data_IF_367270361507
#
_entry.id   IF_367270361507
#
_cell.length_a   1.000
_cell.length_b   1.000
_cell.length_c   1.000
_cell.angle_alpha   90.00
_cell.angle_beta   90.00
_cell.angle_gamma   90.00
#
_symmetry.space_group_name_H-M   'P 1'
#
loop_
_entity.id
_entity.type
_entity.pdbx_description
1 polymer ?
#
# COMPACT_ATOMS: atom_id res chain seq x y z
N UNK A 1 -19.97 -24.66 37.34
CA UNK A 1 -18.62 -25.13 38.30
C UNK A 1 -18.53 -26.38 37.84
N UNK A 2 -17.62 -26.75 36.97
CA UNK A 2 -17.34 -28.41 36.77
C UNK A 2 -15.93 -27.83 35.95
N UNK A 3 -14.83 -28.43 36.76
CA UNK A 3 -13.32 -28.35 36.09
C UNK A 3 -13.25 -29.67 34.86
N UNK A 4 -12.68 -29.44 34.52
CA UNK A 4 -11.72 -31.08 34.03
C UNK A 4 -10.92 -30.76 32.96
N UNK A 5 -9.44 -30.89 33.90
CA UNK A 5 -7.69 -30.61 33.51
C UNK A 5 -7.11 -32.21 33.81
N UNK A 6 -6.35 -32.22 32.62
CA UNK A 6 -5.25 -33.19 32.43
C UNK A 6 -5.37 -33.67 31.33
N UNK A 7 -4.24 -33.45 30.38
CA UNK A 7 -2.77 -33.79 31.00
C UNK A 7 -2.15 -35.30 29.73
N UNK A 8 -1.55 -35.01 28.82
CA UNK A 8 -0.19 -35.26 28.07
C UNK A 8 -0.54 -37.11 28.39
N UNK A 9 -0.27 -37.48 26.42
CA UNK A 9 0.13 -37.95 26.09
C UNK A 9 1.66 -38.23 24.58
N UNK A 10 2.54 -38.10 25.21
CA UNK A 10 3.92 -38.39 24.24
C UNK A 10 3.71 -39.30 23.24
N UNK A 11 4.07 -38.71 21.70
CA UNK A 11 4.01 -39.67 20.70
C UNK A 11 5.02 -38.80 19.58
N UNK A 12 6.32 -39.50 19.85
CA UNK A 12 7.18 -38.96 19.28
C UNK A 12 7.12 -39.28 17.08
N UNK A 13 6.28 -38.26 16.97
CA UNK A 13 6.84 -38.33 14.90
C UNK A 13 7.90 -37.38 14.53
N UNK A 14 9.13 -38.37 13.82
CA UNK A 14 10.13 -38.01 13.31
C UNK A 14 9.75 -37.07 12.37
N UNK A 15 9.86 -35.91 12.21
CA UNK A 15 9.71 -35.09 10.62
C UNK A 15 11.42 -34.54 10.41
N UNK A 16 11.81 -35.38 9.08
CA UNK A 16 12.75 -35.03 8.48
C UNK A 16 12.26 -34.06 7.74
N UNK A 17 13.08 -32.84 8.50
CA UNK A 17 13.13 -31.31 7.59
C UNK A 17 14.12 -31.38 6.16
N UNK A 18 13.31 -31.21 5.10
CA UNK A 18 13.89 -31.05 4.11
C UNK A 18 14.84 -29.62 3.95
N UNK A 19 16.11 -30.19 3.32
CA UNK A 19 17.33 -29.21 3.20
C UNK A 19 17.48 -27.84 3.41
N UNK A 20 17.88 -27.45 4.47
CA UNK A 20 18.52 -26.03 5.24
C UNK A 20 18.79 -25.26 3.38
N UNK A 21 17.34 -24.51 3.07
CA UNK A 21 18.38 -23.03 2.42
C UNK A 21 18.41 -21.97 3.98
N UNK A 22 19.37 -21.60 4.01
CA UNK A 22 20.19 -20.75 5.41
C UNK A 22 19.22 -19.45 5.39
N UNK A 23 18.38 -19.24 6.51
CA UNK A 23 17.67 -17.99 6.86
C UNK A 23 18.61 -16.55 6.18
N UNK A 24 18.44 -16.47 5.59
CA UNK A 24 18.90 -14.81 4.95
C UNK A 24 18.80 -13.68 6.16
N UNK A 25 19.87 -13.13 6.29
CA UNK A 25 20.03 -12.26 7.94
C UNK A 25 19.03 -11.20 7.11
N UNK A 26 18.22 -10.77 7.97
CA UNK A 26 16.90 -9.34 7.87
C UNK A 26 16.73 -8.74 9.00
N UNK A 27 16.61 -7.41 8.75
CA UNK A 27 16.59 -6.40 10.38
C UNK A 27 15.46 -5.31 9.89
N UNK A 28 15.26 -5.00 10.81
CA UNK A 28 13.66 -4.08 11.34
C UNK A 28 14.06 -3.42 12.62
N UNK A 29 13.45 -2.00 12.19
CA UNK A 29 13.42 -0.97 13.20
C UNK A 29 12.06 -0.65 13.98
N UNK A 30 11.94 -0.89 15.37
CA UNK A 30 10.14 -0.97 16.13
C UNK A 30 11.06 0.25 16.87
N UNK A 31 10.32 1.32 17.29
CA UNK A 31 9.87 2.32 17.91
C UNK A 31 8.89 1.87 19.48
N UNK A 32 9.23 2.19 20.36
CA UNK A 32 8.57 2.27 21.83
C UNK A 32 8.79 4.06 22.55
N UNK A 33 7.70 4.22 22.36
CA UNK A 33 6.15 3.75 22.18
C UNK A 33 6.08 4.23 20.36
N UNK A 34 5.12 2.81 20.12
CA UNK A 34 4.63 2.39 18.79
C UNK A 34 4.31 3.79 17.87
N UNK A 35 3.92 5.14 18.64
CA UNK A 35 3.93 6.35 17.95
C UNK A 35 4.75 7.09 19.11
N UNK A 36 5.70 7.57 18.42
CA UNK A 36 6.34 8.67 18.71
C UNK A 36 5.77 9.97 18.98
N UNK A 37 5.88 10.82 20.59
CA UNK A 37 5.19 12.01 20.40
C UNK A 37 6.42 12.78 21.00
N UNK A 38 6.25 14.22 20.31
CA UNK A 38 7.11 15.59 20.84
C UNK A 38 7.16 15.55 22.21
N UNK A 39 8.21 16.20 22.57
CA UNK A 39 9.13 16.10 24.27
C UNK A 39 8.84 15.20 24.96
N UNK A 40 8.57 13.63 24.64
CA UNK A 40 8.11 12.51 25.37
C UNK A 40 9.64 11.17 24.98
N UNK A 41 10.15 10.72 26.05
CA UNK A 41 11.52 9.67 25.18
C UNK A 41 11.09 8.53 24.13
N UNK A 42 11.74 8.47 23.39
CA UNK A 42 11.63 7.63 22.44
C UNK A 42 12.47 6.41 22.33
N UNK A 43 12.93 5.31 22.15
CA UNK A 43 13.48 4.08 21.52
C UNK A 43 13.20 3.81 20.62
N UNK A 44 14.29 3.73 19.87
CA UNK A 44 14.23 2.87 18.37
C UNK A 44 15.07 1.58 18.62
N UNK A 45 14.54 0.37 18.42
CA UNK A 45 15.19 -0.62 18.30
C UNK A 45 15.50 -1.47 17.10
N UNK A 46 16.75 -2.00 16.67
CA UNK A 46 17.29 -2.69 15.45
C UNK A 46 16.80 -3.98 15.34
N UNK A 47 15.79 -4.78 15.47
CA UNK A 47 15.58 -6.23 15.49
C UNK A 47 16.40 -6.82 14.31
N UNK A 48 16.69 -8.23 14.76
CA UNK A 48 17.63 -8.81 13.46
C UNK A 48 17.23 -10.12 13.36
N UNK A 49 16.42 -10.61 12.12
CA UNK A 49 16.44 -12.22 12.04
C UNK A 49 17.13 -12.89 11.09
N UNK A 50 17.49 -14.34 11.81
CA UNK A 50 17.95 -15.25 10.78
C UNK A 50 19.25 -15.31 10.84
N UNK A 51 20.11 -15.02 12.33
CA UNK A 51 21.55 -14.98 13.00
C UNK A 51 21.81 -14.49 14.34
N UNK A 52 22.11 -15.33 15.10
CA UNK A 52 22.74 -15.36 16.15
C UNK A 52 23.84 -14.82 16.57
N UNK A 53 24.76 -14.95 15.70
CA UNK A 53 26.43 -14.47 16.04
C UNK A 53 26.18 -13.16 16.72
N UNK A 54 27.80 -12.47 16.71
CA UNK A 54 28.08 -11.06 17.19
C UNK A 54 27.93 -10.32 16.37
N UNK A 55 27.08 -9.07 16.74
CA UNK A 55 26.51 -8.01 15.55
C UNK A 55 27.01 -7.17 16.35
N UNK A 56 27.56 -5.87 15.00
CA UNK A 56 28.23 -5.09 15.44
C UNK A 56 27.13 -3.62 14.24
N UNK A 57 26.63 -2.65 15.28
CA UNK A 57 25.20 -1.84 14.71
C UNK A 57 25.52 -0.66 14.37
N UNK A 58 25.55 -0.16 13.76
CA UNK A 58 25.82 1.10 13.12
C UNK A 58 24.12 2.35 12.80
N UNK A 59 24.52 3.05 13.91
CA UNK A 59 23.11 4.29 13.81
C UNK A 59 23.65 5.14 12.83
N UNK A 60 22.55 5.98 11.93
CA UNK A 60 23.01 6.60 10.98
C UNK A 60 21.84 7.82 11.07
N UNK A 61 21.61 8.83 10.26
CA UNK A 61 20.16 9.83 9.72
C UNK A 61 20.97 10.42 8.81
N UNK A 62 20.19 10.32 7.56
CA UNK A 62 20.08 10.84 6.81
C UNK A 62 20.24 12.35 6.26
N UNK A 63 21.43 12.90 5.55
CA UNK A 63 22.30 14.73 6.12
C UNK A 63 22.97 14.17 7.19
N UNK A 64 23.18 13.47 8.15
CA UNK A 64 24.32 14.15 9.12
C UNK A 64 25.31 12.75 8.80
N UNK A 65 27.02 13.53 8.16
CA UNK A 65 27.95 12.86 7.64
C UNK A 65 28.58 11.90 8.49
N UNK A 66 28.04 11.99 10.00
CA UNK A 66 28.64 11.36 11.57
C UNK A 66 27.93 10.17 11.84
N UNK A 67 28.13 8.69 11.77
CA UNK A 67 27.27 8.14 12.69
C UNK A 67 26.77 8.72 13.94
N UNK A 68 25.58 8.09 14.15
CA UNK A 68 24.92 8.99 15.40
C UNK A 68 25.39 7.49 16.93
N UNK A 69 25.69 6.41 16.01
CA UNK A 69 26.34 5.46 16.70
C UNK A 69 26.77 4.41 16.47
N UNK A 70 27.97 3.62 17.42
CA UNK A 70 28.29 2.87 16.65
C UNK A 70 28.42 1.70 17.71
N UNK A 71 28.63 0.51 17.44
CA UNK A 71 29.62 -0.69 18.68
C UNK A 71 28.28 -2.04 18.65
N UNK A 72 27.81 -2.38 20.06
CA UNK A 72 26.85 -3.47 20.36
C UNK A 72 25.70 -3.11 20.40
N UNK A 73 24.93 -1.59 20.44
CA UNK A 73 23.78 -1.01 20.95
C UNK A 73 22.63 -1.50 19.67
N UNK A 74 22.19 -2.18 20.22
CA UNK A 74 21.29 -2.36 19.37
C UNK A 74 19.46 -1.29 19.56
N UNK A 75 19.91 -0.30 20.01
CA UNK A 75 18.81 0.69 20.76
C UNK A 75 19.50 1.84 20.12
N UNK A 76 18.34 3.50 19.60
CA UNK A 76 18.46 4.76 19.65
C UNK A 76 17.51 5.18 20.49
N UNK A 77 18.41 6.24 21.59
CA UNK A 77 17.76 6.44 22.90
C UNK A 77 17.25 8.36 22.61
N UNK A 78 15.88 8.45 22.29
CA UNK A 78 16.08 9.74 22.49
C UNK A 78 14.91 10.42 23.99
N UNK A 79 15.91 10.87 24.92
CA UNK A 79 15.44 11.24 26.05
C UNK A 79 14.21 11.87 26.02
N UNK A 80 13.84 13.22 25.31
CA UNK A 80 12.78 13.94 24.76
C UNK A 80 13.43 14.52 23.33
N UNK A 81 11.58 14.05 22.78
CA UNK A 81 12.24 14.12 21.45
C UNK A 81 11.85 15.58 20.71
N UNK A 82 12.27 16.17 19.84
CA UNK A 82 11.97 17.13 19.36
C UNK A 82 12.47 17.70 17.71
N UNK A 83 12.36 18.84 17.45
CA UNK A 83 11.71 19.04 15.31
C UNK A 83 13.21 18.71 14.88
N UNK A 84 14.64 18.89 15.46
CA UNK A 84 15.69 18.63 14.83
C UNK A 84 16.21 17.03 15.13
N UNK A 85 15.55 16.11 15.75
CA UNK A 85 15.24 14.61 16.01
C UNK A 85 14.52 14.24 14.70
N UNK A 86 13.88 14.98 13.67
CA UNK A 86 12.75 14.85 12.74
C UNK A 86 14.01 14.19 11.50
N UNK A 87 13.93 12.76 10.51
CA UNK A 87 14.04 12.36 9.71
C UNK A 87 14.28 11.28 9.50
N UNK A 88 15.13 10.37 8.59
CA UNK A 88 15.29 9.10 8.08
C UNK A 88 16.35 8.80 8.78
N UNK A 89 16.07 7.52 9.62
CA UNK A 89 17.44 7.17 10.58
C UNK A 89 17.44 5.68 9.24
N UNK A 90 18.92 5.31 9.33
CA UNK A 90 19.09 3.58 9.69
C UNK A 90 20.15 3.17 9.71
N UNK A 91 19.46 1.75 10.94
CA UNK A 91 20.53 0.81 11.06
C UNK A 91 20.73 -0.46 10.30
N UNK A 92 22.34 -0.04 10.07
CA UNK A 92 22.89 -1.14 9.54
C UNK A 92 23.44 -1.69 10.82
N UNK A 93 23.19 -3.42 10.54
CA UNK A 93 23.55 -4.44 10.90
C UNK A 93 24.76 -5.36 10.52
N UNK A 94 25.99 -5.68 11.25
CA UNK A 94 27.28 -6.35 10.02
C UNK A 94 27.31 -7.43 10.96
N UNK A 95 27.37 -8.73 10.52
CA UNK A 95 27.61 -10.04 11.25
C UNK A 95 28.58 -10.78 10.28
N UNK A 96 28.93 -12.09 10.48
CA UNK A 96 30.19 -12.59 9.73
C UNK A 96 28.82 -13.55 8.92
N UNK A 97 27.54 -13.34 9.11
CA UNK A 97 26.75 -13.64 8.23
C UNK A 97 26.57 -12.79 6.89
N UNK A 98 26.91 -11.68 6.91
CA UNK A 98 26.45 -10.42 6.24
C UNK A 98 25.87 -9.36 6.35
N UNK A 99 25.99 -8.39 6.17
CA UNK A 99 25.44 -7.31 6.50
C UNK A 99 23.64 -6.97 6.01
N UNK A 100 22.97 -6.22 7.40
CA UNK A 100 21.46 -6.12 6.83
C UNK A 100 21.03 -4.71 7.08
N UNK A 101 20.11 -4.06 6.46
CA UNK A 101 20.15 -2.40 6.82
C UNK A 101 18.39 -2.51 6.80
N UNK A 102 18.21 -1.89 7.61
CA UNK A 102 16.73 -1.27 8.27
C UNK A 102 16.64 0.19 8.70
N UNK A 103 15.51 1.05 7.19
CA UNK A 103 15.31 2.58 7.49
C UNK A 103 14.18 2.57 8.09
N UNK A 104 13.97 3.55 9.32
CA UNK A 104 12.76 4.31 9.91
C UNK A 104 12.69 5.23 9.34
N UNK A 105 11.64 5.80 9.51
CA UNK A 105 10.96 7.41 9.11
C UNK A 105 10.32 8.48 10.34
N UNK A 106 11.61 9.07 10.95
CA UNK A 106 10.77 9.70 11.96
C UNK A 106 10.26 11.11 12.22
N UNK A 107 8.96 11.06 11.34
CA UNK A 107 8.12 12.73 11.00
C UNK A 107 7.46 12.34 12.31
N UNK A 108 6.76 13.41 12.73
CA UNK A 108 6.11 13.71 14.08
C UNK A 108 5.53 14.93 13.24
N UNK A 109 4.14 14.45 12.50
CA UNK A 109 3.16 15.37 11.55
C UNK A 109 2.40 14.95 12.55
N UNK A 110 2.00 15.19 14.14
CA UNK A 110 0.82 15.51 14.94
C UNK A 110 0.48 16.92 14.90
N UNK A 111 -0.93 16.83 14.52
CA UNK A 111 -1.92 17.76 14.81
C UNK A 111 -2.21 17.88 15.97
N UNK A 112 -1.18 18.21 17.10
CA UNK A 112 -2.17 17.85 18.11
C UNK A 112 -2.09 19.50 18.84
N UNK A 113 -1.21 19.88 18.60
CA UNK A 113 -1.29 21.24 18.56
C UNK A 113 -1.78 22.53 17.57
N UNK A 114 -2.21 21.95 16.82
CA UNK A 114 -2.92 22.99 15.08
C UNK A 114 -4.63 22.84 15.31
N UNK A 115 -4.49 24.20 15.75
CA UNK A 115 -6.26 24.88 15.52
C UNK A 115 -6.57 25.19 14.30
N UNK A 116 -7.85 24.97 13.38
CA UNK A 116 -8.31 24.91 12.25
C UNK A 116 -9.39 25.32 12.54
N UNK A 117 -10.20 27.11 12.19
CA UNK A 117 -10.79 28.21 11.92
C UNK A 117 -11.74 28.10 10.73
N UNK A 118 -12.59 27.92 10.40
CA UNK A 118 -14.05 27.92 9.08
C UNK A 118 -14.81 29.15 10.33
N UNK A 119 -14.42 29.88 9.34
CA UNK A 119 -15.46 31.40 9.81
C UNK A 119 -16.87 30.97 9.22
N UNK A 120 -17.24 30.64 8.32
CA UNK A 120 -18.32 30.45 7.55
C UNK A 120 -18.92 28.88 7.22
N UNK A 121 -19.97 28.96 7.11
CA UNK A 121 -20.48 27.78 7.04
C UNK A 121 -19.87 27.39 5.30
N UNK A 122 -19.58 26.24 4.88
CA UNK A 122 -19.59 25.78 3.58
C UNK A 122 -20.10 24.00 3.75
N UNK A 123 -19.53 23.66 2.15
CA UNK A 123 -19.73 22.07 2.03
C UNK A 123 -18.28 22.00 1.45
N UNK A 124 -17.62 23.09 1.03
CA UNK A 124 -16.24 22.57 0.45
C UNK A 124 -15.22 22.85 1.56
N UNK A 125 -15.42 23.10 2.31
CA UNK A 125 -14.33 23.78 3.15
C UNK A 125 -13.22 22.48 4.10
N UNK A 126 -11.96 22.47 4.36
CA UNK A 126 -11.53 21.42 4.55
C UNK A 126 -9.67 21.35 4.79
N UNK A 127 -8.99 21.01 5.68
CA UNK A 127 -7.46 20.71 5.38
C UNK A 127 -6.97 19.81 5.13
N UNK A 128 -6.47 19.27 4.05
CA UNK A 128 -6.02 18.18 3.38
C UNK A 128 -4.49 17.91 4.26
N UNK A 129 -4.75 16.41 4.77
CA UNK A 129 -3.71 15.81 4.99
C UNK A 129 -3.02 14.90 4.03
N UNK A 130 -1.46 15.25 3.54
CA UNK A 130 -0.81 14.36 2.75
C UNK A 130 -0.47 13.22 3.41
N UNK A 131 -0.92 12.17 4.06
CA UNK A 131 -0.72 10.74 4.18
C UNK A 131 -0.24 10.39 3.53
N UNK A 132 0.95 9.16 3.35
CA UNK A 132 1.45 8.13 2.60
C UNK A 132 1.75 6.76 2.90
N UNK A 133 0.26 6.19 3.53
CA UNK A 133 0.86 5.23 4.30
C UNK A 133 0.97 3.88 3.25
N UNK A 134 2.73 3.74 4.14
CA UNK A 134 3.18 2.64 3.83
C UNK A 134 2.80 1.54 3.38
N UNK A 135 1.42 1.17 3.88
CA UNK A 135 0.70 -0.50 4.58
C UNK A 135 -0.69 -0.29 4.52
N UNK A 136 -1.62 -1.14 4.21
CA UNK A 136 -2.83 -1.20 4.39
C UNK A 136 -3.42 -0.63 5.56
N UNK A 137 -4.63 -0.09 5.62
CA UNK A 137 -4.93 0.34 6.89
C UNK A 137 -5.79 -0.52 7.45
N UNK A 138 -4.73 -1.58 8.30
CA UNK A 138 -5.70 -3.01 9.23
C UNK A 138 -6.01 -2.15 10.65
N UNK A 139 -5.77 -0.85 10.92
CA UNK A 139 -5.98 -0.91 12.47
C UNK A 139 -5.95 0.85 11.82
N UNK A 140 -7.06 1.38 12.32
CA UNK A 140 -7.02 3.21 12.19
C UNK A 140 -7.43 3.51 13.94
N UNK A 141 -7.39 5.15 14.23
CA UNK A 141 -7.42 5.30 15.51
C UNK A 141 -7.42 6.65 14.61
N UNK A 142 -8.54 7.72 15.13
CA UNK A 142 -8.43 9.36 14.84
C UNK A 142 -9.28 10.04 16.31
N UNK A 143 -8.26 10.61 16.71
CA UNK A 143 -9.00 11.78 18.19
C UNK A 143 -8.54 12.95 17.46
N UNK A 144 -9.98 13.76 17.25
CA UNK A 144 -10.15 15.60 17.53
C UNK A 144 -10.74 16.05 18.51
N UNK A 145 -10.96 17.61 18.53
CA UNK A 145 -11.61 18.18 18.93
C UNK A 145 -12.52 18.50 18.56
N UNK A 146 -13.84 19.19 18.42
CA UNK A 146 -14.66 19.81 17.64
C UNK A 146 -15.06 21.05 18.59
N UNK A 147 -15.72 22.45 18.36
CA UNK A 147 -16.52 23.13 18.59
C UNK A 147 -17.59 23.71 17.82
N UNK A 148 -18.51 24.04 17.33
CA UNK A 148 -19.69 24.78 16.40
C UNK A 148 -21.07 24.18 16.89
N UNK A 149 -21.86 25.08 16.22
CA UNK A 149 -23.70 25.50 16.37
C UNK A 149 -24.05 24.89 15.43
N UNK A 150 -23.71 23.89 14.37
CA UNK A 150 -24.11 23.38 13.26
C UNK A 150 -24.93 22.39 13.56
N UNK A 151 -25.94 22.10 13.58
CA UNK A 151 -27.30 21.25 13.46
C UNK A 151 -27.20 20.35 12.60
N UNK A 152 -26.50 21.00 11.35
CA UNK A 152 -26.56 19.70 9.59
C UNK A 152 -25.94 18.55 10.37
N UNK A 153 -25.76 17.58 9.36
CA UNK A 153 -24.83 16.68 8.66
C UNK A 153 -23.07 17.11 8.50
N UNK A 154 -22.10 16.77 8.87
CA UNK A 154 -20.60 17.24 8.70
C UNK A 154 -19.54 16.10 8.92
N UNK A 155 -18.45 16.27 8.50
CA UNK A 155 -17.36 15.28 8.04
C UNK A 155 -16.60 15.84 9.33
N UNK A 156 -15.90 14.81 10.16
CA UNK A 156 -14.59 15.23 11.04
C UNK A 156 -13.65 14.77 11.01
N UNK A 157 -13.92 13.86 10.19
CA UNK A 157 -12.40 13.17 9.34
C UNK A 157 -13.07 12.85 8.03
N UNK A 158 -12.32 12.45 6.78
CA UNK A 158 -12.73 11.84 5.69
C UNK A 158 -11.30 11.54 5.15
N UNK A 159 -11.25 9.92 4.66
CA UNK A 159 -10.62 8.93 4.03
C UNK A 159 -10.88 8.47 2.93
N UNK A 160 -10.45 8.48 1.62
CA UNK A 160 -11.63 8.28 0.62
C UNK A 160 -10.11 7.76 -0.72
N UNK A 161 -10.34 6.68 -1.31
CA UNK A 161 -9.87 6.12 -2.22
C UNK A 161 -10.34 6.42 -3.69
N UNK A 162 -9.41 6.42 -4.44
CA UNK A 162 -10.47 6.69 -6.05
C UNK A 162 -11.48 6.21 -6.05
N UNK A 163 -12.10 4.85 -5.12
CA UNK A 163 -13.17 4.07 -6.00
C UNK A 163 -14.22 4.29 -4.74
N UNK A 164 -13.72 4.59 -3.44
CA UNK A 164 -14.83 4.45 -2.45
C UNK A 164 -14.38 5.97 -1.59
N UNK A 165 -15.77 6.77 -1.87
CA UNK A 165 -15.50 8.24 -1.63
C UNK A 165 -15.71 7.89 0.25
N UNK A 166 -16.49 7.54 0.64
CA UNK A 166 -16.56 6.72 2.27
C UNK A 166 -15.74 6.11 2.61
N UNK A 167 -14.40 5.66 2.24
CA UNK A 167 -13.60 4.59 2.52
C UNK A 167 -13.47 4.39 3.98
N UNK A 168 -12.84 5.10 5.09
CA UNK A 168 -12.97 5.78 6.41
C UNK A 168 -13.57 7.28 6.64
N UNK A 169 -14.76 7.23 7.21
CA UNK A 169 -15.46 8.61 7.70
C UNK A 169 -16.22 8.76 9.16
N UNK A 170 -15.55 9.64 9.91
CA UNK A 170 -16.49 9.78 10.79
C UNK A 170 -17.19 11.61 10.94
N UNK A 171 -18.28 11.12 10.82
CA UNK A 171 -19.37 12.21 10.67
C UNK A 171 -20.15 12.55 11.84
N UNK A 172 -20.67 13.73 11.91
CA UNK A 172 -21.55 14.25 12.88
C UNK A 172 -22.74 13.83 12.37
N UNK A 173 -23.24 13.44 12.19
CA UNK A 173 -24.71 12.81 11.17
C UNK A 173 -25.72 14.43 12.39
N UNK A 174 -25.92 14.42 13.23
CA UNK A 174 -26.98 15.24 13.51
C UNK A 174 -26.60 15.54 15.23
N UNK A 175 -26.90 16.30 15.79
CA UNK A 175 -26.45 16.59 17.14
C UNK A 175 -26.18 15.85 18.36
N UNK A 176 -27.05 14.98 17.88
CA UNK A 176 -27.65 13.29 19.14
C UNK A 176 -27.06 12.11 18.52
N UNK A 177 -25.96 11.79 17.44
CA UNK A 177 -25.64 10.68 16.43
C UNK A 177 -24.00 11.40 15.83
N UNK A 178 -23.55 9.95 15.82
CA UNK A 178 -21.98 10.31 15.11
C UNK A 178 -22.52 8.86 14.22
N UNK A 179 -21.61 8.78 13.13
CA UNK A 179 -21.32 7.81 11.97
C UNK A 179 -20.45 7.14 12.08
N UNK A 180 -19.70 6.30 12.20
CA UNK A 180 -18.74 5.97 11.85
C UNK A 180 -18.42 4.99 10.56
N UNK A 181 -17.90 5.54 9.22
CA UNK A 181 -17.91 4.45 8.22
C UNK A 181 -16.87 3.93 7.64
N UNK A 182 -16.50 2.18 7.03
CA UNK A 182 -15.68 1.87 6.96
C UNK A 182 -15.94 1.34 5.52
N UNK A 183 -15.07 1.58 4.89
CA UNK A 183 -15.60 0.79 3.26
C UNK A 183 -17.01 0.64 3.11
N UNK A 184 -17.60 2.48 3.02
CA UNK A 184 -19.02 2.66 2.66
C UNK A 184 -20.29 2.12 3.65
N UNK A 185 -19.71 1.17 4.64
CA UNK A 185 -20.42 0.67 5.82
C UNK A 185 -20.36 1.63 6.67
N UNK A 186 -21.44 1.18 7.80
CA UNK A 186 -21.48 2.55 8.92
C UNK A 186 -22.23 1.61 10.07
N UNK A 187 -21.53 2.39 11.03
CA UNK A 187 -22.49 2.05 12.85
C UNK A 187 -22.31 3.53 13.28
N UNK A 188 -23.62 3.51 13.53
CA UNK A 188 -24.31 4.57 14.47
C UNK A 188 -24.09 4.73 15.97
N UNK A 189 -23.25 5.69 16.85
CA UNK A 189 -23.17 6.10 17.84
C UNK A 189 -24.16 7.27 18.57
N UNK A 190 -25.62 6.65 19.33
CA UNK A 190 -26.16 7.89 19.73
C UNK A 190 -25.91 8.46 20.92
N UNK A 191 -25.53 9.92 21.33
CA UNK A 191 -25.06 10.42 22.07
C UNK A 191 -25.76 11.51 22.64
N UNK A 192 -25.83 11.79 23.97
CA UNK A 192 -26.74 13.15 24.52
C UNK A 192 -26.08 14.41 23.89
N UNK A 193 -26.97 15.27 23.59
CA UNK A 193 -27.06 16.42 23.09
C UNK A 193 -25.80 17.31 24.05
N UNK A 194 -25.28 18.07 22.83
CA UNK A 194 -24.29 19.03 23.50
C UNK A 194 -24.32 20.05 23.84
N UNK A 195 -24.42 20.67 24.90
CA UNK A 195 -24.52 22.14 25.44
C UNK A 195 -23.73 22.70 25.02
N UNK A 196 -23.81 23.78 24.13
CA UNK A 196 -22.86 24.32 23.17
C UNK A 196 -20.98 24.50 24.14
N UNK A 197 -20.89 22.90 24.16
CA UNK A 197 -19.34 22.69 24.89
C UNK A 197 -18.55 22.19 23.51
N UNK A 198 -16.80 22.21 23.72
CA UNK A 198 -16.04 21.53 23.13
C UNK A 198 -16.09 20.56 22.97
N UNK A 199 -16.19 19.51 22.00
CA UNK A 199 -16.52 17.59 22.07
C UNK A 199 -15.09 17.22 21.34
N UNK A 200 -15.04 16.04 22.90
CA UNK A 200 -13.71 15.49 21.92
C UNK A 200 -14.18 14.41 21.58
N UNK A 201 -14.02 14.17 20.50
CA UNK A 201 -14.66 12.07 20.18
C UNK A 201 -13.47 12.07 19.62
N UNK A 202 -12.77 10.88 19.65
CA UNK A 202 -12.20 9.43 19.36
C UNK A 202 -12.78 7.95 18.44
N UNK A 203 -12.41 7.58 17.72
CA UNK A 203 -13.30 6.69 16.98
C UNK A 203 -11.61 5.65 16.69
N UNK A 204 -11.37 4.11 16.82
CA UNK A 204 -10.70 3.66 16.82
C UNK A 204 -11.23 2.01 16.21
N UNK A 205 -10.98 1.42 15.04
CA UNK A 205 -11.19 0.59 14.51
C UNK A 205 -10.05 -0.56 13.79
N UNK A 206 -10.39 -1.81 14.09
CA UNK A 206 -9.43 -2.88 13.88
C UNK A 206 -10.09 -4.12 13.03
N UNK A 207 -9.41 -4.19 11.88
CA UNK A 207 -9.62 -4.91 10.33
C UNK A 207 -9.96 -6.23 11.07
N UNK A 208 -8.74 -7.05 12.35
CA UNK A 208 -8.90 -8.48 12.25
C UNK A 208 -10.46 -8.71 13.17
N UNK A 209 -10.62 -8.07 13.94
CA UNK A 209 -12.04 -8.19 14.62
C UNK A 209 -13.30 -7.21 14.39
N UNK A 210 -12.80 -6.41 13.22
CA UNK A 210 -13.55 -5.34 12.73
C UNK A 210 -14.15 -4.62 14.32
N UNK A 211 -14.10 -4.62 15.19
CA UNK A 211 -14.37 -4.05 16.41
C UNK A 211 -13.81 -2.58 16.35
N UNK A 212 -15.02 -1.67 16.27
CA UNK A 212 -15.04 0.01 16.33
C UNK A 212 -15.16 0.29 17.90
N UNK A 213 -14.40 0.92 18.31
CA UNK A 213 -14.55 1.71 19.94
C UNK A 213 -14.56 2.95 19.75
N UNK A 214 -15.39 3.89 19.88
CA UNK A 214 -15.81 5.19 20.31
C UNK A 214 -16.02 5.89 21.59
N UNK A 215 -15.17 6.96 21.58
CA UNK A 215 -15.50 8.02 22.78
C UNK A 215 -15.74 9.02 22.44
N UNK A 216 -16.35 9.81 23.94
CA UNK A 216 -16.61 11.23 23.63
C UNK A 216 -16.54 11.54 24.83
N UNK A 217 -15.79 12.85 24.82
CA UNK A 217 -15.19 13.37 26.27
C UNK A 217 -14.28 12.58 27.00
N UNK A 218 -13.89 11.29 26.60
CA UNK A 218 -12.85 10.41 27.45
C UNK A 218 -13.74 9.75 27.65
N UNK A 219 -15.01 9.42 27.66
CA UNK A 219 -16.11 8.74 27.64
C UNK A 219 -16.32 6.97 26.96
N UNK A 220 -16.00 6.24 27.26
CA UNK A 220 -16.19 5.08 26.29
C UNK A 220 -17.74 4.69 25.77
N UNK A 221 -17.94 4.66 25.19
CA UNK A 221 -19.01 3.72 24.06
C UNK A 221 -19.48 2.50 24.28
N UNK A 222 -20.20 1.55 23.55
CA UNK A 222 -20.73 0.49 23.65
C UNK A 222 -19.87 0.13 22.22
N UNK A 223 -19.13 -1.05 22.52
CA UNK A 223 -18.26 -1.45 21.05
C UNK A 223 -19.34 -1.73 20.16
N UNK A 224 -18.92 -1.84 18.78
CA UNK A 224 -19.69 -2.14 18.01
C UNK A 224 -19.30 -2.94 16.68
N UNK A 225 -19.65 -3.97 15.83
CA UNK A 225 -18.51 -4.86 14.98
C UNK A 225 -18.88 -3.71 13.44
N UNK A 226 -17.97 -3.62 12.73
CA UNK A 226 -18.05 -3.18 11.44
C UNK A 226 -16.68 -3.64 10.79
N UNK A 227 -17.68 -4.16 9.33
CA UNK A 227 -16.00 -4.60 8.44
C UNK A 227 -15.13 -5.46 9.02
N UNK A 228 -15.38 -6.65 9.61
CA UNK A 228 -14.06 -7.44 9.89
C UNK A 228 -13.84 -8.10 8.86
N UNK A 229 -12.30 -8.39 8.95
CA UNK A 229 -11.40 -8.44 7.78
C UNK A 229 -11.17 -7.39 6.83
N UNK A 230 -11.80 -6.53 7.08
CA UNK A 230 -11.54 -5.18 5.50
C UNK A 230 -10.67 -4.80 5.73
N UNK A 231 -9.54 -4.54 4.75
CA UNK A 231 -8.61 -3.95 4.73
C UNK A 231 -8.83 -2.65 3.25
N UNK A 232 -8.81 -1.07 4.04
CA UNK A 232 -8.95 -0.02 3.13
C UNK A 232 -7.81 -0.73 2.61
N UNK A 233 -8.13 -0.05 0.93
CA UNK A 233 -7.13 -1.19 -0.32
C UNK A 233 -6.10 -0.04 -0.54
N UNK A 234 -5.11 -0.03 -0.86
CA UNK A 234 -3.90 0.66 -1.27
C UNK A 234 -4.09 0.16 -2.83
N UNK A 235 -4.32 0.97 -3.45
CA UNK A 235 -3.74 1.01 -4.69
C UNK A 235 -2.44 1.11 -5.62
N UNK A 236 -2.22 0.27 -5.90
CA UNK A 236 -0.52 0.13 -6.56
C UNK A 236 0.12 1.47 -7.45
N UNK A 237 1.73 1.60 -6.93
CA UNK A 237 1.84 3.11 -7.55
C UNK A 237 1.76 2.83 -9.18
N UNK A 238 1.02 4.04 -9.43
CA UNK A 238 1.11 4.13 -11.02
C UNK A 238 0.05 3.52 -11.57
N UNK A 239 -1.23 2.82 -11.00
CA UNK A 239 -1.99 1.94 -11.77
C UNK A 239 -3.37 2.54 -12.47
N UNK A 240 -3.30 2.50 -13.60
CA UNK A 240 -4.73 2.64 -14.35
C UNK A 240 -4.94 1.52 -15.57
N UNK A 241 -6.43 1.94 -15.54
CA UNK A 241 -6.64 1.00 -16.89
C UNK A 241 -6.36 1.60 -18.43
N UNK A 242 -5.94 0.51 -19.22
CA UNK A 242 -5.92 1.12 -20.14
C UNK A 242 -7.23 0.00 -21.00
N UNK A 243 -7.43 -0.96 -20.69
CA UNK A 243 -9.05 -1.25 -20.93
C UNK A 243 -9.54 -1.63 -19.75
N UNK A 244 -10.79 -0.63 -19.42
CA UNK A 244 -11.67 -1.64 -17.95
C UNK A 244 -12.04 -2.70 -17.88
N UNK A 245 -11.76 -3.12 -16.75
CA UNK A 245 -11.77 -4.39 -16.60
C UNK A 245 -11.40 -5.20 -16.79
N UNK A 246 -10.48 -4.86 -17.98
CA UNK A 246 -9.50 -5.98 -19.15
C UNK A 246 -7.90 -6.31 -19.10
N UNK A 247 -7.33 -4.70 -18.84
CA UNK A 247 -5.63 -4.13 -18.99
C UNK A 247 -5.88 -3.02 -18.37
N UNK A 248 -4.53 -3.42 -17.15
CA UNK A 248 -4.24 -2.59 -16.58
C UNK A 248 -2.86 -2.31 -16.42
N UNK A 249 -1.93 -1.30 -16.55
CA UNK A 249 -0.94 -0.65 -16.09
C UNK A 249 -0.63 -0.18 -14.64
N UNK A 250 0.89 -0.62 -14.15
CA UNK A 250 1.22 -0.14 -12.39
C UNK A 250 2.41 -0.13 -12.27
N UNK A 251 2.95 0.43 -11.63
CA UNK A 251 4.33 0.72 -10.99
C UNK A 251 4.75 -1.29 -10.66
N UNK A 252 5.86 -1.48 -9.93
CA UNK A 252 5.61 -2.40 -9.14
C UNK A 252 5.25 -2.78 -7.84
N UNK A 253 4.37 -3.50 -7.78
CA UNK A 253 3.90 -3.55 -6.56
C UNK A 253 4.57 -3.90 -5.28
N UNK A 254 4.60 -3.68 -4.12
CA UNK A 254 6.01 -3.80 -2.98
C UNK A 254 5.11 -4.27 -2.05
N UNK A 255 3.79 -4.15 -1.76
CA UNK A 255 3.29 -4.34 -0.38
C UNK A 255 1.91 -5.62 -0.70
N UNK A 256 1.83 -6.19 0.19
CA UNK A 256 0.32 -7.19 0.14
C UNK A 256 -0.67 -6.37 -0.46
N UNK A 257 -1.18 -5.77 -0.13
CA UNK A 257 -2.66 -4.74 -0.38
C UNK A 257 -2.32 -4.46 -1.58
N UNK A 258 -1.29 -4.26 -2.33
CA UNK A 258 -1.32 -4.02 -3.50
C UNK A 258 -1.76 -5.08 -4.65
N UNK A 259 -1.56 -6.42 -4.34
CA UNK A 259 -1.63 -7.69 -4.84
C UNK A 259 -3.66 -7.80 -4.46
N UNK A 260 -3.86 -7.69 -3.18
CA UNK A 260 -5.15 -7.83 -2.99
C UNK A 260 -6.54 -6.55 -3.14
N UNK A 261 -5.73 -5.78 -3.67
CA UNK A 261 -6.20 -4.71 -4.71
C UNK A 261 -6.84 -4.94 -5.65
N UNK A 262 -5.46 -5.53 -6.57
CA UNK A 262 -5.62 -6.09 -7.90
C UNK A 262 -6.67 -7.60 -7.97
N UNK A 263 -6.51 -8.09 -7.17
CA UNK A 263 -7.31 -9.15 -6.95
C UNK A 263 -9.10 -8.44 -6.98
N UNK A 264 -9.00 -7.70 -6.15
CA UNK A 264 -10.84 -6.96 -5.87
C UNK A 264 -11.09 -6.27 -7.02
N UNK A 265 -9.93 -5.92 -7.79
CA UNK A 265 -10.42 -5.30 -9.09
C UNK A 265 -11.02 -6.51 -10.23
N UNK A 266 -10.85 -7.58 -10.01
CA UNK A 266 -11.04 -8.58 -10.75
C UNK A 266 -9.63 -9.54 -11.91
N UNK A 267 -8.15 -8.54 -11.67
CA UNK A 267 -6.89 -8.98 -11.96
C UNK A 267 -7.14 -10.16 -11.10
N UNK A 268 -6.43 -11.57 -12.29
CA UNK A 268 -6.43 -12.76 -11.74
C UNK A 268 -5.02 -13.17 -12.62
N UNK A 269 -4.22 -12.54 -13.31
CA UNK A 269 -2.72 -12.64 -13.81
C UNK A 269 -1.66 -11.27 -13.37
N UNK A 270 -1.07 -11.11 -13.21
CA UNK A 270 0.06 -10.23 -12.83
C UNK A 270 0.87 -10.31 -13.79
N UNK A 271 1.78 -9.68 -14.91
CA UNK A 271 2.43 -9.74 -15.64
C UNK A 271 3.56 -8.86 -14.84
N UNK A 272 4.81 -9.51 -14.60
CA UNK A 272 6.14 -9.04 -14.21
C UNK A 272 6.87 -8.82 -15.45
N UNK A 273 7.19 -7.51 -15.88
CA UNK A 273 8.51 -7.16 -16.73
C UNK A 273 10.31 -6.79 -16.04
N UNK A 274 10.05 -7.32 -14.87
CA UNK A 274 11.11 -6.80 -14.41
C UNK A 274 12.08 -8.35 -14.12
N UNK A 275 13.66 -7.76 -14.28
CA UNK A 275 14.29 -8.91 -14.13
C UNK A 275 14.39 -9.75 -12.67
N UNK A 276 13.45 -8.83 -11.65
CA UNK A 276 13.11 -9.44 -9.79
C UNK A 276 12.11 -9.71 -10.50
N UNK A 277 11.52 -10.73 -9.69
CA UNK A 277 10.12 -10.71 -8.89
C UNK A 277 9.95 -9.89 -7.90
N UNK A 278 8.26 -9.35 -7.83
CA UNK A 278 7.67 -8.46 -7.01
C UNK A 278 7.79 -8.86 -5.55
N UNK A 279 8.27 -7.88 -4.47
CA UNK A 279 8.30 -8.52 -3.39
C UNK A 279 6.84 -8.91 -2.73
N UNK A 280 6.66 -9.48 -2.20
CA UNK A 280 5.03 -10.22 -1.74
C UNK A 280 4.35 -10.79 -2.38
N UNK A 281 4.67 -11.11 -3.38
CA UNK A 281 3.75 -12.04 -4.20
C UNK A 281 3.05 -13.55 -4.14
N UNK A 282 3.73 -13.98 -3.42
CA UNK A 282 3.22 -14.85 -2.68
C UNK A 282 1.95 -15.40 -2.08
N UNK A 283 1.93 -13.59 -1.11
CA UNK A 283 0.63 -13.36 -0.29
C UNK A 283 -0.62 -13.87 -0.98
N UNK A 284 -0.69 -13.74 -1.93
CA UNK A 284 -1.93 -13.81 -3.08
C UNK A 284 -1.81 -15.20 -4.01
N UNK A 285 -2.41 -16.29 -3.73
CA UNK A 285 -2.08 -17.82 -4.41
C UNK A 285 -3.00 -17.68 -5.75
N UNK A 286 -4.14 -16.93 -5.52
CA UNK A 286 -5.18 -17.07 -6.61
C UNK A 286 -4.55 -16.07 -7.61
N UNK A 287 -3.69 -14.91 -7.42
CA UNK A 287 -3.05 -14.26 -8.40
C UNK A 287 -1.92 -14.73 -9.00
N UNK A 288 -2.05 -14.89 -10.31
CA UNK A 288 -0.94 -15.92 -11.15
C UNK A 288 0.21 -14.71 -11.59
N UNK A 289 1.27 -15.37 -11.19
CA UNK A 289 2.61 -14.24 -11.61
C UNK A 289 3.14 -14.71 -12.95
N UNK A 290 3.19 -14.12 -14.23
CA UNK A 290 3.64 -14.49 -15.23
C UNK A 290 5.08 -13.72 -15.10
N UNK A 291 6.17 -14.19 -15.55
CA UNK A 291 7.40 -13.35 -15.64
C UNK A 291 7.88 -12.94 -16.54
N UNK A 292 8.34 -12.31 -17.74
CA UNK A 292 8.65 -11.91 -18.84
C UNK A 292 9.91 -10.86 -18.59
N UNK A 293 11.00 -11.52 -18.41
CA UNK A 293 11.96 -10.68 -18.33
C UNK A 293 12.31 -9.26 -19.24
N UNK A 294 12.24 -8.48 -19.20
CA UNK A 294 12.80 -7.41 -19.82
C UNK A 294 13.98 -6.32 -19.46
N UNK A 295 15.18 -5.87 -19.88
CA UNK A 295 16.23 -4.90 -18.99
C UNK A 295 15.57 -3.99 -19.24
N UNK A 296 16.53 -3.23 -18.27
CA UNK A 296 15.93 -1.68 -18.00
C UNK A 296 16.20 -1.24 -19.46
N UNK A 297 15.26 0.03 -19.77
CA UNK A 297 15.27 0.74 -20.95
C UNK A 297 15.30 0.20 -22.33
N UNK A 298 15.23 -1.39 -22.25
CA UNK A 298 14.92 -2.14 -23.73
C UNK A 298 13.51 -2.20 -24.04
N UNK A 299 13.23 -2.64 -25.91
CA UNK A 299 12.25 -3.07 -25.69
C UNK A 299 11.77 -4.54 -24.96
N UNK A 300 10.47 -5.30 -25.25
CA UNK A 300 10.36 -6.31 -24.94
C UNK A 300 10.51 -7.49 -26.73
N UNK A 301 10.92 -8.15 -26.85
CA UNK A 301 10.94 -9.12 -27.75
C UNK A 301 9.87 -9.35 -28.26
N UNK A 302 9.51 -9.56 -30.17
CA UNK A 302 8.59 -10.09 -30.51
C UNK A 302 7.94 -11.30 -30.33
N UNK A 303 8.65 -12.33 -29.10
CA UNK A 303 8.10 -13.36 -28.83
C UNK A 303 7.18 -13.43 -27.32
N UNK A 304 7.93 -11.95 -27.01
CA UNK A 304 7.19 -11.79 -25.52
C UNK A 304 5.99 -11.27 -25.74
N UNK A 305 5.93 -10.15 -26.78
CA UNK A 305 4.72 -9.36 -26.87
C UNK A 305 3.70 -10.22 -27.15
N UNK A 306 3.93 -11.39 -27.89
CA UNK A 306 2.97 -12.08 -28.52
C UNK A 306 2.26 -13.26 -27.38
N UNK A 307 3.59 -13.85 -26.65
CA UNK A 307 2.83 -14.32 -25.03
C UNK A 307 2.29 -13.51 -24.45
N UNK A 308 2.42 -12.14 -24.21
CA UNK A 308 2.03 -11.18 -23.55
C UNK A 308 0.20 -11.77 -24.26
N UNK A 309 0.27 -10.91 -25.20
CA UNK A 309 -0.74 -10.72 -26.40
C UNK A 309 -2.34 -12.07 -25.99
N UNK A 310 -1.46 -12.89 -26.33
CA UNK A 310 -2.24 -14.39 -25.83
C UNK A 310 -2.35 -14.51 -24.86
N UNK A 311 -1.83 -13.83 -23.55
CA UNK A 311 -2.20 -14.22 -22.54
C UNK A 311 -3.21 -13.12 -22.29
N UNK A 312 -3.57 -12.47 -22.70
CA UNK A 312 -4.53 -11.18 -22.30
C UNK A 312 -5.80 -11.45 -22.91
N UNK A 313 -5.96 -11.87 -23.91
CA UNK A 313 -6.36 -12.36 -24.98
C UNK A 313 -7.94 -14.10 -23.94
N UNK A 314 -6.80 -14.71 -23.76
CA UNK A 314 -6.64 -16.01 -23.07
C UNK A 314 -7.82 -15.48 -21.90
N UNK A 315 -7.13 -14.57 -20.91
CA UNK A 315 -7.78 -14.11 -19.43
C UNK A 315 -9.01 -13.52 -19.53
N UNK A 316 -9.15 -12.51 -20.53
CA UNK A 316 -10.67 -11.60 -21.07
C UNK A 316 -11.45 -12.71 -21.16
N UNK A 317 -11.30 -13.57 -22.26
CA UNK A 317 -12.06 -14.88 -22.72
C UNK A 317 -13.11 -15.69 -21.22
N UNK A 318 -11.99 -15.71 -19.82
CA UNK A 318 -12.48 -16.22 -19.09
C UNK A 318 -13.59 -15.15 -18.27
N UNK A 319 -13.28 -13.73 -18.56
CA UNK A 319 -13.94 -12.40 -17.49
C UNK A 319 -12.91 -12.16 -16.46
N UNK A 320 -11.74 -12.65 -16.74
CA UNK A 320 -10.78 -12.36 -15.95
C UNK A 320 -9.37 -11.13 -16.44
N UNK A 321 -9.65 -10.16 -15.54
CA UNK A 321 -8.41 -9.30 -16.13
C UNK A 321 -6.67 -9.60 -15.27
N UNK A 322 -5.75 -9.02 -16.86
CA UNK A 322 -4.51 -8.69 -16.73
C UNK A 322 -3.61 -7.39 -15.67
N UNK A 323 -2.79 -7.27 -15.21
CA UNK A 323 -1.86 -5.92 -15.06
C UNK A 323 -1.10 -6.36 -15.34
N UNK A 324 -0.28 -5.15 -15.87
CA UNK A 324 1.13 -5.63 -16.19
C UNK A 324 2.25 -4.39 -15.68
N UNK A 325 3.45 -4.74 -14.95
CA UNK A 325 4.39 -3.70 -14.44
C UNK A 325 5.65 -3.75 -14.90
N UNK A 326 6.20 -3.02 -14.96
CA UNK A 326 7.61 -3.04 -14.59
C UNK A 326 8.29 -1.81 -13.51
N UNK A 327 9.42 -1.79 -13.50
CA UNK A 327 10.05 -0.97 -12.19
C UNK A 327 8.72 0.33 -11.85
N UNK A 328 8.73 1.72 -13.36
CA UNK A 328 7.77 2.72 -12.69
C UNK A 328 6.71 2.28 -13.38
N UNK A 329 6.19 1.14 -13.85
CA UNK A 329 5.20 1.61 -15.36
C UNK A 329 4.91 2.66 -16.28
N UNK A 330 6.43 2.88 -16.80
CA UNK A 330 6.43 3.61 -17.93
C UNK A 330 6.99 3.23 -19.15
N UNK A 331 8.08 3.00 -19.24
CA UNK A 331 8.79 2.23 -20.74
C UNK A 331 8.59 0.76 -21.12
N UNK A 332 8.84 -0.61 -20.29
CA UNK A 332 8.66 -1.48 -20.92
C UNK A 332 7.20 -1.82 -20.60
N UNK A 333 6.15 -1.22 -19.79
CA UNK A 333 5.27 -1.17 -19.45
C UNK A 333 4.38 -0.68 -20.18
N UNK A 334 4.18 0.35 -21.13
CA UNK A 334 3.92 1.25 -22.23
C UNK A 334 4.22 0.98 -23.49
N UNK A 335 5.22 -0.32 -23.31
CA UNK A 335 5.18 -1.04 -24.93
C UNK A 335 4.45 -1.65 -24.96
N UNK A 336 4.04 -2.95 -24.10
CA UNK A 336 3.58 -3.62 -23.99
C UNK A 336 1.80 -3.24 -24.33
N UNK A 337 1.28 -2.59 -23.79
CA UNK A 337 0.27 -1.99 -23.49
C UNK A 337 -0.19 -0.92 -25.05
N UNK A 338 0.72 -0.71 -25.91
CA UNK A 338 0.72 -0.07 -26.56
C UNK A 338 0.39 -0.91 -27.72
N UNK A 339 1.01 -2.20 -27.62
CA UNK A 339 1.18 -3.61 -29.10
C UNK A 339 0.40 -4.24 -28.83
N UNK A 340 -0.91 -3.75 -26.99
CA UNK A 340 -2.43 -4.63 -26.92
C UNK A 340 -3.45 -3.41 -27.67
N UNK A 341 -3.00 -2.38 -27.92
CA UNK A 341 -4.10 -0.99 -28.39
C UNK A 341 -3.73 -1.28 -30.01
N UNK A 342 -2.71 -1.93 -30.47
CA UNK A 342 -2.82 -2.08 -32.06
C UNK A 342 -3.21 -3.21 -32.41
N UNK A 343 -3.13 -4.27 -31.43
CA UNK A 343 -3.59 -5.81 -31.75
C UNK A 343 -5.64 -5.51 -32.14
N UNK A 344 -5.67 -5.15 -30.58
CA UNK A 344 -7.45 -4.75 -30.01
C UNK A 344 -8.40 -3.70 -30.89
N UNK A 345 -7.72 -2.21 -31.25
CA UNK A 345 -7.68 -1.17 -31.31
C UNK A 345 -7.62 -0.80 -33.23
N UNK A 346 -7.01 -1.29 -33.82
CA UNK A 346 -6.60 -1.56 -35.03
C UNK A 346 -5.69 0.28 -35.27
N UNK A 347 -5.45 0.08 -34.37
CA UNK A 347 -4.46 1.70 -34.19
C UNK A 347 -3.19 1.44 -35.03
N UNK A 348 -2.72 2.56 -35.78
CA UNK A 348 -1.57 2.56 -36.10
C UNK A 348 -0.22 2.59 -35.01
N UNK A 349 0.94 2.03 -34.94
CA UNK A 349 1.94 2.48 -34.00
C UNK A 349 2.07 3.54 -33.55
N UNK A 350 2.11 4.56 -34.29
CA UNK A 350 2.36 5.84 -33.88
C UNK A 350 1.10 6.14 -32.78
N UNK A 351 -0.03 5.88 -33.63
CA UNK A 351 -1.63 6.75 -32.82
C UNK A 351 -2.05 5.37 -31.56
N UNK A 352 -1.01 3.94 -31.16
CA UNK A 352 -1.15 3.76 -30.20
C UNK A 352 -0.11 3.96 -29.00
N UNK A 353 0.81 4.56 -29.55
CA UNK A 353 1.96 5.15 -28.61
C UNK A 353 1.37 6.70 -28.37
N UNK A 354 0.82 7.23 -29.11
CA UNK A 354 0.39 8.73 -28.44
C UNK A 354 -1.02 8.40 -27.75
N UNK A 355 -1.79 7.51 -27.89
CA UNK A 355 -3.00 6.52 -26.49
C UNK A 355 -2.43 6.83 -25.45
N UNK A 356 -1.32 5.93 -25.68
CA UNK A 356 -0.79 4.79 -24.45
C UNK A 356 0.04 6.47 -23.17
N UNK A 357 0.46 7.31 -24.27
CA UNK A 357 1.05 8.71 -23.57
C UNK A 357 0.35 9.42 -23.21
N UNK A 358 -1.32 9.32 -23.77
CA UNK A 358 -2.29 10.26 -23.12
C UNK A 358 -3.26 9.39 -22.04
N UNK A 359 -3.23 8.05 -22.37
CA UNK A 359 -3.38 7.92 -20.62
C UNK A 359 -2.42 7.45 -20.03
N UNK A 360 -1.43 7.40 -19.56
CA UNK A 360 -0.38 7.06 -18.89
C UNK A 360 0.80 7.78 -19.44
N UNK A 361 1.08 9.57 -19.02
CA UNK A 361 1.75 10.20 -19.30
C UNK A 361 3.43 9.83 -18.63
N UNK A 362 4.38 10.34 -19.70
CA UNK A 362 6.08 9.67 -19.69
C UNK A 362 6.17 7.86 -19.83
N UNK A 363 5.07 7.52 -20.28
CA UNK A 363 5.05 6.02 -21.07
C UNK A 363 6.04 5.87 -22.52
N UNK A 364 6.72 5.05 -22.83
CA UNK A 364 7.05 4.57 -23.84
C UNK A 364 8.68 5.64 -23.91
N UNK A 365 9.78 4.86 -23.07
CA UNK A 365 10.97 5.73 -22.95
C UNK A 365 11.79 6.10 -23.23
N UNK A 366 12.10 5.41 -24.44
CA UNK A 366 13.12 4.81 -25.36
C UNK A 366 12.73 5.08 -26.54
N UNK A 367 13.82 4.99 -27.37
CA UNK A 367 13.22 5.11 -29.49
C UNK A 367 13.38 3.62 -29.74
N UNK A 368 13.98 2.52 -29.61
CA UNK A 368 14.17 1.32 -29.23
C UNK A 368 12.78 0.85 -29.02
N UNK A 369 11.92 1.43 -28.44
CA UNK A 369 10.32 0.46 -27.57
C UNK A 369 9.09 1.21 -28.64
N UNK A 370 9.81 2.68 -28.81
CA UNK A 370 8.79 3.29 -29.50
C UNK A 370 8.56 2.47 -31.43
N UNK A 371 10.31 2.01 -31.93
CA UNK A 371 10.56 1.08 -33.18
C UNK A 371 9.97 -0.11 -32.74
N UNK A 372 9.93 -1.11 -31.69
CA UNK A 372 9.34 -2.04 -30.87
C UNK A 372 7.61 -2.29 -31.45
N UNK A 373 6.61 -1.38 -31.14
CA UNK A 373 5.79 -0.83 -31.21
C UNK A 373 5.02 -0.62 -33.18
N UNK A 374 5.68 0.05 -33.54
CA UNK A 374 6.03 0.48 -35.27
C UNK A 374 6.32 -1.23 -35.55
N UNK A 375 7.10 -1.70 -35.74
CA UNK A 375 7.67 -2.56 -35.97
C UNK A 375 6.22 -4.02 -35.70
N UNK A 376 5.95 -4.21 -34.64
CA UNK A 376 4.88 -5.09 -34.19
C UNK A 376 4.10 -4.89 -34.99
N UNK A 377 3.32 -3.49 -35.24
CA UNK A 377 2.20 -3.08 -36.02
C UNK A 377 2.15 -3.64 -37.68
N UNK A 378 3.83 -3.44 -38.45
CA UNK A 378 3.94 -3.75 -39.76
C UNK A 378 3.81 -5.11 -39.94
N UNK A 379 4.74 -5.72 -38.70
CA UNK A 379 4.27 -7.83 -38.93
C UNK A 379 2.73 -7.61 -38.40
N UNK A 380 1.96 -7.19 -38.05
CA UNK A 380 0.52 -7.66 -37.32
C UNK A 380 -0.26 -7.11 -38.74
N UNK A 381 -0.33 -5.98 -39.62
CA UNK A 381 -1.09 -5.75 -40.47
C UNK A 381 -1.20 -6.45 -42.04
N UNK A 382 0.81 -7.39 -42.21
CA UNK A 382 0.93 -7.75 -43.19
C UNK A 382 0.41 -9.36 -43.06
N UNK A 383 0.07 -9.96 -41.84
CA UNK A 383 -0.30 -10.82 -41.83
C UNK A 383 -2.21 -10.95 -41.49
N UNK A 384 -2.69 -10.01 -41.51
CA UNK A 384 -4.18 -9.87 -41.91
C UNK A 384 -4.32 -9.92 -43.54
N UNK A 385 -3.23 -8.86 -44.07
CA UNK A 385 -3.60 -9.00 -45.39
C UNK A 385 -3.55 -10.48 -46.50
N UNK A 386 -2.64 -11.42 -45.54
CA UNK A 386 -2.50 -12.20 -45.87
C UNK A 386 -3.38 -13.59 -45.37
N UNK A 387 -4.48 -13.59 -44.61
CA UNK A 387 -5.52 -14.22 -44.16
C UNK A 387 -7.17 -13.90 -44.88
N UNK A 388 -7.13 -12.68 -45.84
CA UNK A 388 -8.34 -12.22 -46.44
C UNK A 388 -7.86 -12.51 -48.03
N UNK A 389 -7.11 -13.25 -48.39
CA UNK A 389 -6.75 -13.84 -49.96
C UNK A 389 -7.04 -15.05 -50.44
#
# INVERSE_FOLDING_TARGET
MRFCLLFFLVGLCSLTAPDGAAAKMSAQIQSSPQVPSMYHSLVLSCKVNGDTGPKEFVWEKKGIHKPLQKGRADILVFRSLNKTHLGTYTCTVTSPQGTAVATYNLWTEDLKYKLFVFPQESNDSHVLVQAQPEHPLLNFTVCLRSYTDLTRPYSLFSYATKKQDNEIVLLKFKPTEYRFYVGGEYVAFRVPESQMAPERVCVAWESPTGIVRFWLNGKPWPRKGLQKGYEAMVEPPNFSWVAEGRLAGLAMPREPGHYRFLLGQGVRHLVSLSERAPPHHGCCPTLQLHRFRVPDFTPPTPAQIQSFLQLVEEANGRGEAVAVHCMLGHGRTGTMLACYLVKTKKMSGSDAIKEIRRLRPGSIETREQEQAVMEFYQHFSAGEDSKEV
#
